data_IF_226440902208
#
_entry.id   IF_226440902208
#
_cell.length_a   1.000
_cell.length_b   1.000
_cell.length_c   1.000
_cell.angle_alpha   90.00
_cell.angle_beta   90.00
_cell.angle_gamma   90.00
#
_symmetry.space_group_name_H-M   'P 1'
#
loop_
_entity.id
_entity.type
_entity.pdbx_description
1 polymer ?
#
# COMPACT_ATOMS: atom_id res chain seq x y z
N UNK A 1 7.37 67.02 8.06
CA UNK A 1 8.04 65.92 8.15
C UNK A 1 8.82 66.17 9.19
N UNK A 2 9.27 65.56 10.93
CA UNK A 2 10.31 65.97 11.64
C UNK A 2 9.94 64.85 12.87
N UNK A 3 10.57 63.70 12.97
CA UNK A 3 11.75 63.63 14.23
C UNK A 3 10.90 63.16 15.28
N UNK A 4 11.03 62.23 15.77
CA UNK A 4 11.02 61.65 17.75
C UNK A 4 11.99 62.57 18.49
N UNK A 5 11.61 63.02 19.78
CA UNK A 5 12.38 62.51 20.42
C UNK A 5 12.01 63.58 21.53
N UNK A 6 11.71 63.03 22.94
CA UNK A 6 12.17 64.04 24.16
C UNK A 6 11.69 62.48 25.62
N UNK A 7 12.69 62.43 26.09
CA UNK A 7 13.04 63.00 27.19
C UNK A 7 12.53 62.31 28.69
N UNK A 8 12.74 61.78 29.43
CA UNK A 8 13.87 62.25 30.49
C UNK A 8 13.66 60.49 31.49
N UNK A 9 14.65 60.42 32.50
CA UNK A 9 15.77 60.77 33.55
C UNK A 9 16.57 60.08 33.85
N UNK A 10 17.77 60.77 34.25
CA UNK A 10 19.07 60.27 35.12
C UNK A 10 18.81 59.45 36.38
N UNK A 11 20.13 58.75 36.78
CA UNK A 11 20.49 59.03 38.60
C UNK A 11 19.63 57.79 38.92
N UNK A 12 20.51 57.13 39.53
CA UNK A 12 22.17 56.49 39.16
C UNK A 12 21.57 55.76 41.71
N UNK A 13 22.35 54.62 40.84
CA UNK A 13 23.34 53.56 42.43
C UNK A 13 23.81 52.37 41.70
N UNK A 14 25.06 52.54 42.08
CA UNK A 14 26.15 51.72 42.13
C UNK A 14 25.65 50.39 43.28
N UNK A 15 26.29 49.08 43.43
CA UNK A 15 27.25 48.82 43.76
C UNK A 15 27.47 46.96 43.71
N UNK A 16 28.18 46.88 42.64
CA UNK A 16 28.54 45.19 42.60
C UNK A 16 28.43 44.05 43.34
N UNK A 17 27.87 43.42 43.14
CA UNK A 17 28.69 42.01 43.34
C UNK A 17 28.50 41.20 42.58
N UNK A 18 29.91 40.85 42.19
CA UNK A 18 30.03 39.54 41.10
C UNK A 18 29.74 38.39 42.00
N UNK A 19 28.83 37.60 41.15
CA UNK A 19 29.16 35.94 41.50
C UNK A 19 29.67 35.30 40.17
N UNK A 20 30.63 35.17 39.72
CA UNK A 20 31.53 33.98 38.76
C UNK A 20 30.64 32.89 38.86
N UNK A 21 29.78 32.60 37.95
CA UNK A 21 29.45 31.30 38.24
C UNK A 21 30.00 30.45 37.05
N UNK A 22 31.22 29.91 36.58
CA UNK A 22 31.70 29.28 35.56
C UNK A 22 31.09 27.49 35.99
N UNK A 23 30.14 27.43 35.04
CA UNK A 23 29.98 26.13 34.62
C UNK A 23 29.68 25.68 33.71
N UNK A 24 31.26 24.88 33.35
CA UNK A 24 31.46 24.60 32.09
C UNK A 24 30.77 23.15 32.17
N UNK A 25 30.09 22.81 31.17
CA UNK A 25 29.98 21.58 30.15
C UNK A 25 28.83 20.65 30.67
N UNK A 26 28.24 20.63 29.38
CA UNK A 26 27.47 19.67 29.11
C UNK A 26 26.50 20.04 27.83
N UNK A 27 26.79 20.36 26.45
CA UNK A 27 26.32 20.25 25.71
C UNK A 27 25.48 19.08 25.21
N UNK A 28 24.14 18.96 25.61
CA UNK A 28 22.98 17.49 25.16
C UNK A 28 22.75 17.79 23.73
N UNK A 29 23.52 17.36 23.19
CA UNK A 29 23.19 17.04 22.16
C UNK A 29 22.02 16.43 21.34
N UNK A 30 21.29 17.77 20.94
CA UNK A 30 19.93 17.03 20.71
C UNK A 30 20.30 15.76 19.82
N UNK A 31 20.04 14.58 19.94
CA UNK A 31 20.56 13.10 19.10
C UNK A 31 18.28 13.34 18.32
N UNK A 32 18.49 13.84 17.65
CA UNK A 32 17.03 14.02 16.72
C UNK A 32 16.53 12.24 16.33
N UNK A 33 15.90 11.82 16.53
CA UNK A 33 15.26 10.68 16.61
C UNK A 33 15.86 10.31 15.29
N UNK A 34 16.54 9.06 14.93
CA UNK A 34 16.56 8.48 14.01
C UNK A 34 15.65 7.95 13.04
N UNK A 35 15.25 8.32 12.06
CA UNK A 35 14.22 8.06 11.32
C UNK A 35 13.91 6.14 11.11
N UNK A 36 12.71 6.24 11.97
CA UNK A 36 12.65 4.69 12.44
C UNK A 36 12.84 4.18 10.73
N UNK A 37 13.50 3.04 10.88
CA UNK A 37 13.03 2.13 9.70
C UNK A 37 11.41 1.92 9.76
N UNK A 38 11.22 2.18 8.44
CA UNK A 38 9.96 1.81 8.40
C UNK A 38 10.08 0.25 8.53
N UNK A 39 9.09 -0.36 9.37
CA UNK A 39 8.73 -2.13 9.30
C UNK A 39 8.81 -2.37 7.68
N UNK A 40 9.42 -3.13 7.11
CA UNK A 40 9.23 -4.17 6.55
C UNK A 40 8.30 -4.53 6.34
N UNK A 41 7.42 -4.85 5.13
CA UNK A 41 6.16 -5.50 5.40
C UNK A 41 6.50 -6.97 5.33
N UNK A 42 6.38 -7.80 6.51
CA UNK A 42 6.74 -8.90 6.56
C UNK A 42 5.31 -9.10 5.95
N UNK A 43 6.29 -10.29 5.20
CA UNK A 43 5.25 -11.28 4.14
C UNK A 43 5.15 -12.13 4.75
N UNK A 44 4.74 -12.60 5.51
CA UNK A 44 3.90 -13.71 6.54
C UNK A 44 2.89 -14.11 5.15
N UNK A 45 3.00 -14.98 4.64
CA UNK A 45 2.55 -15.67 4.16
C UNK A 45 1.33 -16.82 4.87
N UNK A 46 0.23 -16.94 4.87
CA UNK A 46 -0.69 -18.20 5.42
C UNK A 46 0.24 -19.34 4.67
N UNK A 47 1.00 -19.87 5.27
CA UNK A 47 1.26 -21.48 4.98
C UNK A 47 0.27 -22.29 4.68
N UNK A 48 -1.21 -21.90 4.74
CA UNK A 48 -2.56 -22.75 4.29
C UNK A 48 -2.78 -22.90 2.71
N UNK A 49 -3.10 -24.39 2.81
CA UNK A 49 -3.08 -25.18 1.55
C UNK A 49 -4.32 -23.71 1.21
N UNK A 50 -4.11 -23.67 -0.26
CA UNK A 50 -5.56 -22.67 -0.60
C UNK A 50 -6.59 -24.15 -0.48
N UNK A 51 -7.90 -23.37 -0.01
CA UNK A 51 -8.98 -23.47 0.26
C UNK A 51 -9.07 -24.26 -1.31
N UNK A 52 -10.55 -25.64 -1.14
CA UNK A 52 -10.74 -26.62 -2.10
C UNK A 52 -11.67 -26.04 -2.79
N UNK A 53 -11.16 -25.44 -4.25
CA UNK A 53 -12.74 -25.10 -5.01
C UNK A 53 -13.35 -26.34 -5.68
N UNK A 54 -15.05 -25.75 -5.44
CA UNK A 54 -16.04 -26.10 -5.58
C UNK A 54 -15.88 -26.23 -7.08
N UNK A 55 -15.58 -25.70 -7.96
CA UNK A 55 -16.09 -24.94 -8.98
C UNK A 55 -14.63 -24.52 -10.02
N UNK A 56 -14.59 -24.70 -11.36
CA UNK A 56 -13.85 -24.34 -12.24
C UNK A 56 -14.18 -24.19 -13.34
N UNK A 57 -13.94 -22.70 -13.85
CA UNK A 57 -14.76 -22.11 -15.28
C UNK A 57 -12.88 -21.86 -16.37
N UNK A 58 -12.99 -22.50 -17.29
CA UNK A 58 -11.99 -22.29 -18.06
C UNK A 58 -12.44 -21.39 -19.19
N UNK A 59 -11.92 -20.25 -19.60
CA UNK A 59 -12.29 -19.33 -20.83
C UNK A 59 -11.09 -19.06 -21.47
N UNK A 60 -11.38 -17.68 -22.79
CA UNK A 60 -10.32 -17.46 -22.94
C UNK A 60 -9.84 -15.88 -22.70
N UNK A 61 -10.68 -15.15 -21.46
CA UNK A 61 -10.44 -14.44 -21.32
C UNK A 61 -11.55 -14.18 -20.04
N UNK A 62 -11.39 -13.53 -18.71
CA UNK A 62 -12.41 -12.93 -18.28
C UNK A 62 -12.56 -11.70 -17.31
N UNK A 63 -13.65 -11.11 -17.49
CA UNK A 63 -14.12 -9.86 -16.38
C UNK A 63 -15.08 -10.28 -15.46
N UNK A 64 -14.76 -10.20 -14.39
CA UNK A 64 -15.62 -10.49 -13.34
C UNK A 64 -15.44 -9.82 -11.95
N UNK A 65 -16.94 -9.97 -11.00
CA UNK A 65 -16.40 -9.37 -9.75
C UNK A 65 -17.17 -10.53 -8.70
N UNK A 66 -16.03 -10.53 -7.19
CA UNK A 66 -16.81 -11.01 -6.47
C UNK A 66 -18.37 -10.93 -5.92
N UNK A 67 -19.23 -11.31 -5.25
CA UNK A 67 -20.56 -11.31 -4.73
C UNK A 67 -20.83 -10.23 -4.06
N UNK A 68 -19.57 -9.52 -3.21
CA UNK A 68 -19.88 -8.62 -2.21
C UNK A 68 -19.58 -7.31 -3.06
N UNK A 69 -19.21 -7.27 -4.71
CA UNK A 69 -19.08 -6.09 -5.35
C UNK A 69 -17.65 -5.31 -5.15
N UNK A 70 -16.77 -5.42 -3.97
CA UNK A 70 -15.85 -4.89 -3.54
C UNK A 70 -14.42 -5.29 -4.54
N UNK A 71 -14.30 -6.33 -4.81
CA UNK A 71 -13.35 -6.79 -6.09
C UNK A 71 -14.05 -7.08 -7.16
N UNK A 72 -13.09 -6.76 -8.61
CA UNK A 72 -13.43 -6.91 -9.66
C UNK A 72 -12.10 -6.95 -10.79
N UNK A 73 -12.13 -8.38 -11.52
CA UNK A 73 -11.00 -8.89 -12.04
C UNK A 73 -11.35 -9.18 -13.28
N UNK A 74 -9.96 -8.45 -14.28
CA UNK A 74 -9.66 -8.94 -15.30
C UNK A 74 -8.23 -9.87 -15.37
N UNK A 75 -8.51 -10.84 -16.48
CA UNK A 75 -8.00 -11.92 -17.16
C UNK A 75 -7.71 -12.08 -18.23
N UNK A 76 -5.98 -12.20 -18.68
CA UNK A 76 -5.79 -12.51 -20.00
C UNK A 76 -4.66 -13.56 -20.00
N UNK A 77 -4.68 -13.97 -20.87
CA UNK A 77 -3.06 -14.99 -20.89
C UNK A 77 -1.78 -14.38 -20.44
N UNK A 78 -2.17 -13.27 -20.79
CA UNK A 78 -0.66 -12.74 -20.56
C UNK A 78 -0.79 -11.79 -19.29
N UNK A 79 -1.63 -11.36 -18.79
CA UNK A 79 -1.68 -11.06 -17.26
C UNK A 79 -2.55 -10.85 -16.56
N UNK A 80 -3.02 -10.77 -15.20
CA UNK A 80 -4.05 -10.43 -14.72
C UNK A 80 -3.87 -8.85 -14.03
N UNK A 81 -5.26 -7.88 -13.40
CA UNK A 81 -5.29 -7.37 -12.55
C UNK A 81 -6.75 -7.48 -12.16
N UNK A 82 -6.45 -6.92 -10.57
CA UNK A 82 -7.85 -7.14 -9.99
C UNK A 82 -7.98 -5.36 -9.25
N UNK A 83 -9.19 -5.07 -9.41
CA UNK A 83 -9.00 -3.77 -8.46
C UNK A 83 -9.95 -3.81 -7.49
N UNK A 84 -10.04 -2.69 -6.51
CA UNK A 84 -10.54 -3.13 -5.51
C UNK A 84 -10.96 -1.38 -4.62
N UNK A 85 -12.32 -1.45 -4.65
CA UNK A 85 -13.24 -0.66 -3.98
C UNK A 85 -13.10 0.49 -2.57
N UNK A 86 -13.27 -0.53 -1.38
CA UNK A 86 -13.15 -0.60 -0.01
C UNK A 86 -12.24 -1.22 0.65
N UNK A 87 -10.69 -0.91 1.11
CA UNK A 87 -9.62 -1.56 1.81
C UNK A 87 -9.73 -1.20 2.95
N UNK A 88 -8.89 -1.52 4.01
CA UNK A 88 -8.59 -1.27 5.21
C UNK A 88 -7.17 -1.37 5.71
N UNK A 89 -6.27 -1.57 4.70
CA UNK A 89 -4.94 -1.32 4.63
C UNK A 89 -4.02 -0.44 4.56
N UNK A 90 -3.38 0.54 4.88
CA UNK A 90 -2.73 1.21 4.62
C UNK A 90 -1.68 0.73 2.61
N UNK A 91 -1.42 1.94 2.41
CA UNK A 91 -0.55 1.71 1.47
C UNK A 91 0.75 2.74 1.08
N UNK A 92 1.65 1.61 0.42
CA UNK A 92 2.47 2.86 0.41
C UNK A 92 2.41 4.17 -0.30
N UNK A 93 3.32 4.84 -0.42
CA UNK A 93 3.41 6.44 -0.27
C UNK A 93 3.22 6.17 -1.92
N UNK A 94 2.20 7.34 -2.58
CA UNK A 94 2.12 7.04 -4.25
C UNK A 94 3.19 7.83 -4.86
N UNK A 95 3.96 6.77 -5.81
CA UNK A 95 5.08 7.60 -6.86
C UNK A 95 4.54 8.63 -7.38
N UNK A 96 5.52 9.43 -7.36
CA UNK A 96 5.66 10.56 -8.26
C UNK A 96 4.93 10.47 -9.48
N UNK A 97 5.26 9.52 -10.07
CA UNK A 97 5.40 9.62 -11.69
C UNK A 97 3.46 8.76 -12.20
N UNK A 98 3.23 8.49 -10.98
CA UNK A 98 1.56 8.30 -11.12
C UNK A 98 0.46 8.77 -11.00
N UNK A 99 -0.04 9.37 -11.70
CA UNK A 99 -0.82 10.29 -12.60
C UNK A 99 -2.30 10.02 -12.31
N UNK A 100 -2.96 8.67 -11.77
CA UNK A 100 -3.85 8.10 -11.78
C UNK A 100 -4.27 7.80 -10.17
N UNK A 101 -4.56 6.97 -9.55
CA UNK A 101 -5.11 6.17 -8.52
C UNK A 101 -4.19 5.03 -8.42
N UNK A 102 -3.51 5.02 -7.05
CA UNK A 102 -2.39 4.55 -7.06
C UNK A 102 -3.14 3.35 -5.82
N UNK A 103 -2.50 2.45 -5.82
CA UNK A 103 -3.07 1.04 -4.95
C UNK A 103 -4.08 0.46 -4.76
N UNK A 104 -5.33 1.25 -5.63
CA UNK A 104 -6.70 0.66 -5.99
C UNK A 104 -6.48 -0.69 -7.19
N UNK A 105 -5.35 -1.19 -7.62
CA UNK A 105 -5.63 -2.21 -8.44
C UNK A 105 -4.13 -2.58 -8.44
N UNK A 106 -4.10 -3.83 -8.32
CA UNK A 106 -2.73 -5.12 -8.28
C UNK A 106 -3.29 -5.72 -9.27
N UNK A 107 -1.92 -5.76 -10.52
CA UNK A 107 -1.66 -6.58 -11.44
C UNK A 107 -0.14 -7.53 -11.31
N UNK A 108 -0.66 -8.50 -12.03
CA UNK A 108 0.96 -9.42 -13.11
C UNK A 108 0.90 -8.98 -14.45
N UNK A 109 1.88 -9.57 -15.15
CA UNK A 109 2.27 -9.71 -15.95
C UNK A 109 2.87 -11.21 -16.15
N UNK A 110 2.50 -12.05 -17.14
CA UNK A 110 3.12 -13.48 -17.27
C UNK A 110 4.22 -13.65 -16.99
N UNK A 111 4.87 -14.56 -16.18
CA UNK A 111 6.05 -14.61 -15.16
C UNK A 111 6.74 -13.43 -14.90
N UNK A 112 6.24 -12.36 -14.51
CA UNK A 112 6.97 -10.92 -13.95
C UNK A 112 6.01 -10.88 -12.19
N UNK A 113 6.74 -10.60 -11.35
CA UNK A 113 6.29 -10.13 -9.82
C UNK A 113 5.06 -9.02 -10.32
N UNK A 114 3.96 -9.70 -9.17
CA UNK A 114 3.34 -8.54 -8.84
C UNK A 114 3.28 -6.92 -8.12
N UNK A 115 2.76 -6.06 -8.67
CA UNK A 115 2.83 -4.86 -8.71
C UNK A 115 1.33 -4.10 -8.13
N UNK A 116 1.27 -2.71 -7.10
CA UNK A 116 0.42 -2.33 -7.20
C UNK A 116 0.42 -1.11 -8.68
N UNK A 117 -0.56 -1.11 -9.19
CA UNK A 117 -1.33 -0.50 -10.62
C UNK A 117 -1.59 1.13 -9.64
N UNK A 118 -0.97 2.02 -11.17
CA UNK A 118 -1.29 3.18 -11.08
C UNK A 118 -2.59 3.36 -12.08
N UNK A 119 -3.78 2.69 -11.58
CA UNK A 119 -5.13 2.84 -12.71
C UNK A 119 -5.30 3.69 -13.25
N UNK A 120 -6.18 4.51 -14.04
CA UNK A 120 -6.88 5.71 -14.56
C UNK A 120 -8.17 5.00 -14.99
N UNK A 121 -8.38 4.04 -14.97
CA UNK A 121 -9.63 3.25 -15.32
C UNK A 121 -10.11 2.43 -13.52
N UNK A 122 -11.05 2.09 -13.73
CA UNK A 122 -11.85 1.18 -12.72
C UNK A 122 -12.44 -0.54 -13.07
N UNK A 123 -12.13 -1.50 -12.87
CA UNK A 123 -12.81 -3.29 -13.20
C UNK A 123 -13.99 -3.08 -12.69
N UNK A 124 -14.86 -2.31 -11.94
CA UNK A 124 -15.87 -2.15 -11.04
C UNK A 124 -16.74 -1.25 -11.56
N UNK A 125 -18.03 -1.10 -12.02
CA UNK A 125 -19.05 -2.91 -11.55
C UNK A 125 -17.98 -3.60 -13.02
N UNK A 126 -18.03 -5.73 -12.69
CA UNK A 126 -17.99 -6.34 -13.60
C UNK A 126 -19.40 -6.18 -14.33
N UNK A 127 -18.60 -7.21 -15.91
CA UNK A 127 -20.10 -8.06 -16.12
C UNK A 127 -20.69 -9.32 -15.55
N UNK A 128 -19.93 -10.17 -14.84
CA UNK A 128 -20.01 -11.48 -14.48
C UNK A 128 -19.91 -11.03 -13.22
N UNK A 129 -20.97 -12.04 -12.38
CA UNK A 129 -20.58 -12.10 -10.45
C UNK A 129 -19.93 -13.71 -10.63
N UNK A 130 -19.09 -13.62 -9.73
CA UNK A 130 -18.58 -15.30 -9.72
C UNK A 130 -18.34 -15.51 -8.22
N UNK A 131 -18.92 -16.79 -7.81
CA UNK A 131 -19.71 -17.54 -6.61
C UNK A 131 -18.15 -17.90 -5.41
N UNK A 132 -18.36 -17.79 -4.57
CA UNK A 132 -17.21 -18.28 -3.96
C UNK A 132 -16.54 -19.83 -4.10
N UNK A 133 -15.59 -20.31 -3.60
CA UNK A 133 -14.98 -21.82 -3.98
C UNK A 133 -14.92 -22.04 -5.10
N UNK A 134 -14.78 -20.42 -6.13
CA UNK A 134 -13.96 -20.93 -7.92
C UNK A 134 -12.96 -20.83 -8.31
N UNK A 135 -12.55 -21.60 -9.32
CA UNK A 135 -11.49 -21.07 -9.90
C UNK A 135 -11.46 -20.58 -11.10
N UNK A 136 -11.29 -19.75 -11.51
CA UNK A 136 -11.50 -19.41 -12.87
C UNK A 136 -9.89 -19.19 -13.49
N UNK A 137 -10.27 -19.63 -14.91
CA UNK A 137 -8.84 -20.37 -15.41
C UNK A 137 -8.83 -19.72 -16.79
N UNK A 138 -7.24 -18.79 -17.22
CA UNK A 138 -7.24 -18.59 -18.67
C UNK A 138 -5.92 -19.31 -18.86
N UNK A 139 -5.63 -19.70 -19.32
CA UNK A 139 -4.29 -20.25 -19.67
C UNK A 139 -3.44 -20.96 -18.84
N UNK A 140 -2.78 -20.13 -18.32
CA UNK A 140 -1.84 -20.53 -17.15
C UNK A 140 -2.13 -19.78 -16.23
N UNK A 141 -2.98 -18.31 -15.73
CA UNK A 141 -3.34 -17.66 -15.15
C UNK A 141 -4.55 -18.37 -13.94
N UNK A 142 -4.35 -18.45 -12.51
CA UNK A 142 -5.33 -19.30 -12.18
C UNK A 142 -5.88 -17.77 -11.37
N UNK A 143 -6.79 -17.60 -11.03
CA UNK A 143 -8.02 -17.22 -9.64
C UNK A 143 -8.92 -17.48 -8.86
N UNK A 144 -8.54 -17.91 -7.59
CA UNK A 144 -9.38 -18.75 -6.60
C UNK A 144 -10.23 -17.57 -6.50
N UNK A 145 -11.31 -17.69 -5.94
CA UNK A 145 -12.80 -16.56 -5.81
C UNK A 145 -12.66 -17.19 -4.40
N UNK A 146 -12.51 -16.90 -3.35
CA UNK A 146 -13.27 -16.93 -2.19
C UNK A 146 -14.19 -15.69 -1.44
N UNK A 147 -15.18 -15.81 -0.53
CA UNK A 147 -15.93 -15.27 0.47
C UNK A 147 -14.93 -13.63 0.80
N UNK A 148 -14.17 -13.52 0.86
CA UNK A 148 -13.11 -12.32 1.83
C UNK A 148 -12.28 -11.98 0.58
N UNK A 149 -12.29 -12.53 -0.94
CA UNK A 149 -11.12 -12.38 -1.88
C UNK A 149 -10.69 -12.75 -2.74
N UNK A 150 -9.84 -12.75 -3.12
CA UNK A 150 -9.34 -13.26 -4.29
C UNK A 150 -7.78 -13.73 -4.30
N UNK A 151 -6.80 -15.24 -5.13
CA UNK A 151 -6.05 -15.28 -5.27
C UNK A 151 -5.60 -15.83 -6.49
N UNK A 152 -4.60 -14.96 -7.04
CA UNK A 152 -4.08 -14.81 -8.21
C UNK A 152 -2.93 -14.85 -8.67
N UNK A 153 -2.47 -15.79 -9.69
CA UNK A 153 -1.27 -15.96 -10.28
C UNK A 153 -0.87 -17.18 -11.21
N UNK A 154 0.06 -16.91 -11.69
CA UNK A 154 1.07 -17.45 -12.94
C UNK A 154 0.68 -18.93 -12.10
N UNK A 155 0.53 -19.85 -13.08
CA UNK A 155 1.23 -21.53 -12.32
C UNK A 155 2.38 -22.05 -12.87
N UNK A 156 3.14 -21.29 -14.34
CA UNK A 156 4.40 -21.58 -14.61
C UNK A 156 5.35 -20.90 -13.81
N UNK A 157 5.49 -19.68 -13.34
CA UNK A 157 6.12 -18.62 -12.75
C UNK A 157 6.22 -18.69 -10.91
N UNK A 158 4.91 -19.25 -10.61
CA UNK A 158 4.38 -18.93 -9.06
C UNK A 158 4.07 -17.69 -8.68
N UNK A 159 4.78 -16.31 -9.64
CA UNK A 159 4.39 -15.53 -9.26
C UNK A 159 3.02 -14.67 -8.89
N UNK A 160 2.53 -14.24 -8.23
CA UNK A 160 0.92 -13.65 -8.15
C UNK A 160 0.44 -12.58 -6.45
N UNK A 161 -0.70 -12.39 -6.78
CA UNK A 161 -1.10 -11.75 -5.44
C UNK A 161 -2.50 -12.60 -4.60
N UNK A 162 -2.53 -12.60 -3.58
CA UNK A 162 -3.97 -12.36 -2.88
C UNK A 162 -4.16 -10.83 -2.15
N UNK A 163 -5.58 -10.64 -2.72
CA UNK A 163 -6.03 -9.67 -2.25
C UNK A 163 -7.62 -9.92 -1.57
N UNK A 164 -8.15 -9.15 -0.81
CA UNK A 164 -8.70 -9.19 0.37
C UNK A 164 -9.52 -7.28 0.70
N UNK A 165 -9.98 -7.30 1.71
CA UNK A 165 -10.50 -5.73 2.11
C UNK A 165 -9.49 -5.68 3.08
N UNK A 166 -9.06 -6.62 3.73
CA UNK A 166 -7.87 -6.33 4.69
C UNK A 166 -6.66 -6.19 4.79
N UNK A 167 -6.09 -7.21 3.24
CA UNK A 167 -4.97 -7.22 3.35
C UNK A 167 -4.28 -7.71 1.92
N UNK A 168 -3.32 -7.28 1.04
CA UNK A 168 -2.80 -7.73 0.09
C UNK A 168 -1.62 -8.71 0.23
N UNK A 169 -1.12 -9.75 -0.52
CA UNK A 169 0.35 -9.88 -0.66
C UNK A 169 0.51 -10.39 -1.93
N UNK A 170 1.71 -9.89 -2.08
CA UNK A 170 2.42 -11.10 -3.16
C UNK A 170 3.08 -12.18 -3.00
N UNK A 171 2.64 -13.17 -4.37
CA UNK A 171 3.37 -14.23 -4.05
C UNK A 171 4.86 -14.25 -5.14
N UNK A 172 5.46 -15.16 -4.45
CA UNK A 172 6.55 -15.63 -5.49
C UNK A 172 6.96 -16.86 -5.23
N UNK A 173 7.92 -17.28 -6.21
CA UNK A 173 8.01 -18.61 -5.94
C UNK A 173 8.71 -18.77 -5.00
N UNK A 174 8.94 -20.40 -4.27
CA UNK A 174 9.48 -21.39 -3.57
C UNK A 174 10.59 -21.56 -3.89
#
# INVERSE_FOLDING_TARGET
MTASKTRRVRLGTAIAVAIVSLLTGAACREEGPAAGAAPEPSLVFPTGSLPAAKATRSQASAHFQLPSGNIGCRMQAAWVRCDIQLQTYALPPKPPSCQGIYGKSIRFDKMKKSELSCAADSLLPAPETIEPDTIVIVERMRCVVQESGVTCYDTESGFGFALSRQEYAFLAPS
#
